data_IF_304184436031
#
_entry.id   IF_304184436031
#
_cell.length_a   1.000
_cell.length_b   1.000
_cell.length_c   1.000
_cell.angle_alpha   90.00
_cell.angle_beta   90.00
_cell.angle_gamma   90.00
#
_symmetry.space_group_name_H-M   'P 1'
#
loop_
_entity.id
_entity.type
_entity.pdbx_description
1 polymer ?
#
# COMPACT_ATOMS: atom_id res chain seq x y z
N UNK A 1 3.42 -12.24 2.53
CA UNK A 1 2.94 -12.93 1.31
C UNK A 1 3.82 -12.45 0.34
N UNK A 2 4.74 -13.20 -0.10
CA UNK A 2 5.81 -12.73 -1.80
C UNK A 2 5.14 -12.26 -3.30
N UNK A 3 3.78 -13.30 -2.56
CA UNK A 3 2.86 -12.94 -4.16
C UNK A 3 1.83 -12.11 -4.25
N UNK A 4 1.27 -11.36 -2.73
CA UNK A 4 0.30 -10.15 -2.57
C UNK A 4 1.36 -9.25 -2.99
N UNK A 5 2.73 -8.99 -2.88
CA UNK A 5 3.07 -7.91 -3.28
C UNK A 5 3.59 -7.54 -4.41
N UNK A 6 3.63 -8.72 -5.18
CA UNK A 6 4.07 -9.07 -6.80
C UNK A 6 3.04 -8.31 -7.39
N UNK A 7 1.61 -9.29 -7.28
CA UNK A 7 0.12 -8.95 -7.69
C UNK A 7 -0.10 -7.66 -7.45
N UNK A 8 0.35 -6.86 -6.32
CA UNK A 8 0.26 -5.14 -5.70
C UNK A 8 0.85 -4.65 -6.84
N UNK A 9 1.97 -5.02 -7.11
CA UNK A 9 2.70 -4.09 -8.00
C UNK A 9 2.25 -3.96 -9.20
N UNK A 10 2.45 -2.97 -9.98
CA UNK A 10 2.00 -2.64 -11.38
C UNK A 10 2.98 -1.38 -11.74
N UNK A 11 2.92 -1.65 -13.13
CA UNK A 11 3.32 -0.79 -14.34
C UNK A 11 2.76 0.45 -15.34
N UNK A 12 3.33 1.65 -15.04
CA UNK A 12 2.85 2.70 -15.97
C UNK A 12 3.34 2.72 -17.15
N UNK A 13 2.75 3.24 -18.09
CA UNK A 13 3.53 3.33 -19.42
C UNK A 13 3.12 4.40 -20.68
N UNK A 14 4.20 5.28 -20.91
CA UNK A 14 3.26 7.02 -21.79
C UNK A 14 2.56 6.25 -22.72
N UNK A 15 2.04 6.64 -23.19
CA UNK A 15 1.12 6.13 -24.26
C UNK A 15 -0.31 5.64 -24.10
N UNK A 16 -0.57 4.76 -23.09
CA UNK A 16 -1.09 3.97 -22.67
C UNK A 16 -2.64 4.46 -22.28
N UNK A 17 -3.96 4.37 -21.89
CA UNK A 17 -4.91 4.49 -21.15
C UNK A 17 -4.79 4.17 -19.99
N UNK A 18 -5.51 4.91 -19.21
CA UNK A 18 -5.85 4.61 -17.47
C UNK A 18 -7.29 5.32 -17.10
N UNK A 19 -8.03 4.51 -16.53
CA UNK A 19 -9.43 5.05 -15.73
C UNK A 19 -8.68 5.31 -14.57
N UNK A 20 -8.13 6.84 -14.18
CA UNK A 20 -7.52 7.51 -12.91
C UNK A 20 -8.05 7.47 -11.86
N UNK A 21 -9.52 7.04 -12.13
CA UNK A 21 -10.20 6.70 -10.50
C UNK A 21 -10.15 5.20 -10.13
N UNK A 22 -9.99 3.71 -10.91
CA UNK A 22 -9.43 3.09 -10.76
C UNK A 22 -8.18 2.82 -10.54
N UNK A 23 -7.23 3.89 -10.77
CA UNK A 23 -5.55 3.95 -10.83
C UNK A 23 -5.60 4.41 -9.16
N UNK A 24 -6.04 5.41 -8.70
CA UNK A 24 -6.12 5.74 -7.38
C UNK A 24 -6.95 4.47 -6.64
N UNK A 25 -8.21 3.95 -6.85
CA UNK A 25 -8.50 2.87 -5.83
C UNK A 25 -6.91 1.78 -5.79
N UNK A 26 -6.48 1.60 -7.49
CA UNK A 26 -5.58 0.44 -6.66
C UNK A 26 -4.26 1.12 -6.10
N UNK A 27 -3.89 2.56 -6.02
CA UNK A 27 -2.54 3.18 -5.26
C UNK A 27 -3.19 2.92 -3.76
N UNK A 28 -4.09 3.32 -3.85
CA UNK A 28 -5.37 2.96 -1.75
C UNK A 28 -4.82 1.46 -2.07
N UNK A 29 -5.47 0.32 -2.09
CA UNK A 29 -5.30 -0.93 -2.51
C UNK A 29 -3.37 -1.61 -1.79
N UNK A 30 -2.51 -0.71 -2.80
CA UNK A 30 -1.38 -0.98 -2.84
C UNK A 30 -0.54 -0.14 -1.35
N UNK A 31 -1.30 0.50 -0.40
CA UNK A 31 -1.15 1.13 0.73
C UNK A 31 -0.43 2.39 0.68
N UNK A 32 -0.76 2.93 -0.37
CA UNK A 32 -0.26 4.58 -0.22
C UNK A 32 -1.59 5.45 0.25
N UNK A 33 -0.96 6.71 0.74
CA UNK A 33 -1.91 7.93 1.27
C UNK A 33 -2.03 8.63 0.44
N UNK A 34 -3.22 9.22 -0.13
CA UNK A 34 -3.59 10.23 -0.62
C UNK A 34 -3.69 11.25 0.06
N UNK A 35 -2.39 12.41 -0.48
CA UNK A 35 -1.95 13.89 0.37
C UNK A 35 -2.42 14.92 -0.96
N UNK A 36 -2.92 16.00 -0.35
CA UNK A 36 -2.52 17.28 -0.94
C UNK A 36 -1.34 17.53 -2.26
N UNK A 37 -0.10 17.32 -1.78
CA UNK A 37 0.95 16.87 -2.36
C UNK A 37 2.10 15.95 -1.88
N UNK A 38 2.78 15.57 -2.38
CA UNK A 38 3.57 14.13 -2.16
C UNK A 38 4.98 14.69 -2.04
N UNK A 39 4.91 14.45 -0.56
CA UNK A 39 6.45 14.51 0.29
C UNK A 39 7.20 13.61 0.83
N UNK A 40 6.68 12.48 1.12
CA UNK A 40 7.45 11.32 1.07
C UNK A 40 6.83 10.00 0.33
N UNK A 41 7.66 8.75 0.76
CA UNK A 41 7.64 7.61 0.39
C UNK A 41 6.23 7.16 0.36
N UNK A 42 5.15 6.45 -0.37
CA UNK A 42 4.43 6.08 -0.03
C UNK A 42 3.17 7.03 -0.49
N UNK A 43 3.14 8.55 -0.56
CA UNK A 43 2.18 8.86 -1.38
C UNK A 43 1.86 9.19 -2.32
N UNK A 44 0.89 9.58 -2.50
CA UNK A 44 0.18 10.02 -4.42
C UNK A 44 -0.96 11.09 -3.70
N UNK A 45 -0.50 12.37 -4.75
CA UNK A 45 -1.36 13.49 -5.11
C UNK A 45 -2.24 13.38 -6.46
N UNK A 46 -3.06 14.07 -6.24
CA UNK A 46 -4.33 13.94 -7.82
C UNK A 46 -4.83 15.15 -7.79
N UNK A 47 -4.13 15.97 -8.82
CA UNK A 47 -4.69 17.57 -8.74
C UNK A 47 -5.58 17.49 -11.05
N UNK A 48 -6.34 17.49 -11.07
CA UNK A 48 -7.17 17.44 -11.99
C UNK A 48 -6.13 15.97 -13.15
N UNK A 49 -5.73 16.55 -14.08
CA UNK A 49 -5.05 15.77 -15.03
C UNK A 49 -3.66 14.76 -14.44
N UNK A 50 -3.07 15.68 -13.18
CA UNK A 50 -1.81 15.34 -12.69
C UNK A 50 -1.80 14.30 -11.50
N UNK A 51 -0.96 13.36 -11.49
CA UNK A 51 -0.61 12.18 -10.62
C UNK A 51 0.54 11.84 -10.23
N UNK A 52 0.92 12.38 -8.89
CA UNK A 52 2.11 12.41 -8.92
C UNK A 52 1.73 11.02 -7.67
N UNK A 53 3.28 10.56 -7.75
CA UNK A 53 3.72 9.60 -6.91
C UNK A 53 4.84 9.19 -6.42
N UNK A 54 4.53 8.83 -5.13
CA UNK A 54 6.30 8.82 -4.74
C UNK A 54 6.53 6.93 -3.82
N UNK A 55 6.71 6.29 -4.77
CA UNK A 55 6.80 5.10 -4.53
C UNK A 55 8.02 4.59 -3.67
N UNK A 56 8.47 3.53 -3.01
CA UNK A 56 9.38 3.26 -2.03
C UNK A 56 10.56 2.82 -3.28
N UNK A 57 11.53 2.90 -2.51
CA UNK A 57 12.81 3.06 -3.00
C UNK A 57 13.34 3.63 -4.14
N UNK A 58 12.73 4.29 -5.01
CA UNK A 58 13.33 5.36 -5.70
C UNK A 58 13.22 6.51 -4.75
N UNK A 59 14.46 7.41 -5.31
CA UNK A 59 14.97 8.97 -4.62
C UNK A 59 14.02 9.86 -4.39
N UNK A 60 13.29 10.35 -5.94
CA UNK A 60 12.21 10.94 -6.36
C UNK A 60 10.75 10.08 -6.34
N UNK A 61 9.74 10.92 -6.56
CA UNK A 61 8.64 10.94 -6.81
C UNK A 61 8.32 10.68 -8.59
N UNK A 62 7.44 10.42 -8.86
CA UNK A 62 7.17 10.79 -10.30
C UNK A 62 6.01 11.39 -10.67
N UNK A 63 6.15 12.11 -11.22
CA UNK A 63 4.64 12.95 -12.10
C UNK A 63 4.00 12.10 -12.90
N UNK A 64 3.06 11.86 -13.46
CA UNK A 64 2.15 11.65 -14.49
C UNK A 64 1.02 12.55 -15.23
N UNK A 65 1.36 13.18 -16.22
CA UNK A 65 0.19 14.15 -16.70
C UNK A 65 -0.71 13.07 -17.86
N UNK A 66 -2.17 12.98 -17.78
CA UNK A 66 -2.63 12.61 -18.26
C UNK A 66 -3.64 13.44 -19.29
N UNK A 67 -3.86 13.34 -20.62
CA UNK A 67 -4.54 13.87 -21.32
C UNK A 67 -5.88 12.88 -21.28
N UNK A 68 -7.03 13.26 -20.84
CA UNK A 68 -8.19 12.39 -20.92
C UNK A 68 -7.87 11.37 -20.03
N UNK A 69 -8.28 10.13 -20.55
CA UNK A 69 -7.24 8.74 -19.74
C UNK A 69 -6.34 8.54 -20.59
N UNK A 70 -5.38 8.68 -20.97
CA UNK A 70 -4.20 8.73 -22.02
C UNK A 70 -3.21 9.24 -20.77
N UNK A 71 -1.76 8.81 -20.74
CA UNK A 71 -0.69 8.73 -19.64
C UNK A 71 0.21 9.62 -20.97
N UNK A 72 0.00 10.88 -21.17
CA UNK A 72 0.85 11.70 -22.36
C UNK A 72 1.90 11.95 -22.13
N UNK A 73 2.19 12.37 -20.73
CA UNK A 73 4.09 12.18 -20.29
C UNK A 73 4.05 12.11 -18.70
N UNK A 74 5.11 11.51 -18.72
CA UNK A 74 5.55 11.00 -17.20
C UNK A 74 7.38 11.60 -16.81
N UNK A 75 7.34 11.47 -15.69
CA UNK A 75 8.87 11.55 -15.11
C UNK A 75 8.97 12.54 -13.59
N UNK A 76 10.35 12.13 -13.40
CA UNK A 76 10.87 12.16 -12.36
C UNK A 76 10.48 13.39 -11.35
N UNK A 77 10.13 13.90 -10.41
CA UNK A 77 10.46 15.61 -10.40
C UNK A 77 10.94 15.89 -8.36
N UNK A 78 11.83 16.58 -8.42
CA UNK A 78 11.94 17.40 -6.94
C UNK A 78 10.81 18.00 -6.44
N UNK A 79 10.45 17.29 -4.90
CA UNK A 79 9.62 17.44 -4.16
C UNK A 79 9.25 19.18 -3.86
N UNK A 80 11.16 19.42 -3.70
CA UNK A 80 10.98 20.97 -2.87
C UNK A 80 10.87 22.00 -3.80
N UNK A 81 11.42 22.06 -4.78
CA UNK A 81 11.11 23.01 -6.43
C UNK A 81 10.43 22.62 -7.18
N UNK A 82 9.41 21.03 -6.86
CA UNK A 82 8.51 20.65 -7.97
C UNK A 82 8.84 21.10 -9.63
N UNK A 83 9.77 20.81 -9.74
CA UNK A 83 10.36 20.78 -11.52
C UNK A 83 10.68 19.01 -11.58
N UNK A 84 10.31 19.34 -12.74
CA UNK A 84 10.67 17.67 -13.64
C UNK A 84 12.21 17.89 -13.51
N UNK A 85 12.32 16.63 -13.54
CA UNK A 85 13.72 16.26 -13.98
C UNK A 85 14.59 15.17 -14.76
N UNK A 86 14.16 14.31 -14.54
CA UNK A 86 14.06 13.50 -15.97
C UNK A 86 13.09 12.91 -16.69
N UNK A 87 12.55 12.59 -17.88
CA UNK A 87 11.43 11.92 -18.40
C UNK A 87 11.49 10.27 -18.71
N UNK A 88 11.07 10.08 -17.98
CA UNK A 88 10.56 8.33 -18.01
C UNK A 88 9.37 8.05 -19.07
N UNK A 89 9.25 6.78 -19.93
CA UNK A 89 8.69 6.17 -20.47
C UNK A 89 7.66 4.64 -19.95
N UNK A 90 8.29 4.56 -18.83
CA UNK A 90 7.93 3.45 -18.17
C UNK A 90 7.87 3.72 -16.38
N UNK A 91 6.99 2.96 -15.72
CA UNK A 91 7.58 3.23 -14.01
C UNK A 91 6.47 2.38 -13.60
N UNK A 92 6.96 1.53 -12.28
CA UNK A 92 6.73 0.49 -11.91
C UNK A 92 6.57 0.83 -10.09
N UNK A 93 5.15 0.89 -10.16
CA UNK A 93 4.70 1.37 -8.44
C UNK A 93 5.00 0.24 -7.77
N UNK A 94 5.44 0.39 -6.74
CA UNK A 94 5.60 -0.67 -6.12
C UNK A 94 4.49 -0.59 -4.61
N UNK A 95 4.51 -1.62 -3.94
CA UNK A 95 3.43 -1.73 -2.22
C UNK A 95 4.49 -0.34 -1.57
N UNK A 96 3.55 0.24 -1.10
CA UNK A 96 3.82 1.35 0.10
C UNK A 96 4.08 0.81 1.41
N UNK A 97 3.01 -0.90 1.85
CA UNK A 97 3.13 -0.93 3.00
C UNK A 97 3.34 -2.53 2.81
N UNK A 98 3.78 -3.12 4.31
CA UNK A 98 3.63 -4.83 4.22
C UNK A 98 2.58 -4.98 4.25
N UNK A 99 1.71 -4.59 4.93
CA UNK A 99 0.40 -4.94 5.46
C UNK A 99 -0.66 -3.94 4.25
N UNK A 100 -1.87 -5.41 3.35
CA UNK A 100 -2.10 -4.90 2.48
C UNK A 100 -3.88 -5.63 2.48
N UNK A 101 -4.37 -4.51 3.53
CA UNK A 101 -5.72 -5.14 3.99
C UNK A 101 -6.87 -5.14 2.52
N UNK A 102 -6.77 -4.35 1.74
CA UNK A 102 -7.64 -3.97 0.38
C UNK A 102 -6.77 -4.87 -1.01
N UNK A 103 -5.75 -6.06 -0.71
CA UNK A 103 -5.06 -6.40 -1.60
C UNK A 103 -6.42 -7.72 -2.59
N UNK A 104 -7.26 -7.88 -1.78
CA UNK A 104 -8.52 -8.77 -2.39
C UNK A 104 -9.38 -8.15 -1.66
N UNK A 105 -10.43 -8.49 -2.28
CA UNK A 105 -12.19 -7.95 -1.92
C UNK A 105 -12.71 -8.61 -1.02
N UNK A 106 -12.00 -9.84 -0.13
CA UNK A 106 -12.13 -10.52 1.02
C UNK A 106 -11.37 -10.39 2.31
N UNK A 107 -9.87 -9.75 2.09
CA UNK A 107 -8.74 -9.71 2.95
C UNK A 107 -9.18 -9.25 3.64
N UNK A 108 -9.65 -7.78 3.84
CA UNK A 108 -10.05 -7.13 4.70
C UNK A 108 -11.40 -7.19 5.75
N UNK A 109 -12.22 -7.62 5.23
CA UNK A 109 -13.53 -8.41 5.81
C UNK A 109 -12.90 -9.54 6.99
N UNK A 110 -12.10 -10.50 6.35
CA UNK A 110 -11.57 -11.62 7.00
C UNK A 110 -10.51 -11.62 7.89
N UNK A 111 -9.95 -9.83 7.97
CA UNK A 111 -9.02 -9.59 8.73
C UNK A 111 -10.18 -8.93 9.96
N UNK A 112 -11.09 -8.16 9.92
CA UNK A 112 -11.96 -7.75 10.56
C UNK A 112 -12.68 -9.00 11.79
N UNK A 113 -13.08 -10.00 10.89
CA UNK A 113 -13.51 -11.18 11.43
C UNK A 113 -12.84 -11.89 12.72
N UNK A 114 -11.11 -11.73 12.20
CA UNK A 114 -10.31 -12.23 13.04
C UNK A 114 -10.33 -11.10 14.33
N UNK A 115 -9.94 -10.20 13.89
CA UNK A 115 -10.27 -8.94 15.15
C UNK A 115 -11.26 -8.82 16.05
N UNK A 116 -12.58 -9.25 15.46
CA UNK A 116 -14.11 -9.53 16.25
C UNK A 116 -13.78 -11.09 17.35
N UNK A 117 -13.51 -11.92 16.70
CA UNK A 117 -13.19 -12.92 17.36
C UNK A 117 -12.04 -13.35 18.64
N UNK A 118 -10.72 -12.22 18.32
CA UNK A 118 -10.00 -11.74 19.67
C UNK A 118 -10.27 -11.00 20.42
N UNK A 119 -11.47 -9.98 20.13
CA UNK A 119 -12.66 -9.61 21.01
C UNK A 119 -12.88 -10.29 21.87
N UNK A 120 -13.53 -11.10 21.25
CA UNK A 120 -14.93 -12.30 22.21
C UNK A 120 -13.60 -12.79 23.02
N UNK A 121 -12.22 -13.49 22.66
CA UNK A 121 -11.67 -14.14 23.63
C UNK A 121 -11.24 -13.01 24.56
N UNK A 122 -11.03 -11.56 24.38
CA UNK A 122 -10.27 -11.11 25.81
C UNK A 122 -11.76 -10.46 26.63
N UNK A 123 -13.00 -10.75 26.27
CA UNK A 123 -13.64 -10.40 26.61
C UNK A 123 -13.90 -10.95 28.61
N UNK A 124 -13.22 -11.98 29.14
CA UNK A 124 -13.60 -12.03 30.52
C UNK A 124 -11.90 -11.72 30.98
N UNK A 125 -10.96 -11.11 30.25
CA UNK A 125 -9.96 -10.07 31.07
C UNK A 125 -9.92 -8.71 30.97
N UNK A 126 -10.01 -8.76 32.86
CA UNK A 126 -10.75 -6.92 33.51
C UNK A 126 -9.80 -6.52 32.76
N UNK A 127 -8.57 -6.48 32.58
CA UNK A 127 -7.03 -4.97 32.21
C UNK A 127 -6.99 -5.00 30.45
N UNK A 128 -8.31 -5.95 29.58
CA UNK A 128 -8.45 -5.60 27.93
C UNK A 128 -9.48 -4.75 27.67
N UNK A 129 -9.95 -3.75 28.38
CA UNK A 129 -11.27 -2.70 28.04
C UNK A 129 -10.26 -2.11 26.90
N UNK A 130 -9.31 -1.33 26.71
CA UNK A 130 -8.51 0.01 26.01
C UNK A 130 -8.41 -1.28 24.51
N UNK A 131 -7.67 -2.92 24.86
CA UNK A 131 -7.35 -3.36 23.38
C UNK A 131 -8.76 -3.82 22.79
N UNK A 132 -10.19 -4.32 23.44
CA UNK A 132 -11.14 -4.71 23.15
C UNK A 132 -11.49 -3.28 22.42
N UNK A 133 -11.94 -2.09 22.79
CA UNK A 133 -12.33 -0.86 22.29
C UNK A 133 -11.16 -0.73 20.60
N UNK A 134 -10.28 -1.03 21.02
CA UNK A 134 -9.13 -0.37 19.68
C UNK A 134 -9.17 -1.58 18.48
N UNK A 135 -9.82 -2.75 18.73
CA UNK A 135 -9.84 -4.02 18.08
C UNK A 135 -11.13 -3.68 17.56
N UNK A 136 -12.04 -3.05 17.98
CA UNK A 136 -13.14 -3.41 17.30
C UNK A 136 -13.40 -2.06 16.60
N UNK A 137 -12.74 -0.39 16.83
CA UNK A 137 -12.71 0.50 15.89
C UNK A 137 -11.82 0.22 14.72
N UNK A 138 -10.80 -0.48 14.99
CA UNK A 138 -9.69 -1.20 13.96
C UNK A 138 -11.18 -1.80 12.90
N UNK A 139 -11.05 -2.71 13.22
CA UNK A 139 -12.07 -3.92 12.95
C UNK A 139 -13.57 -3.20 11.38
N UNK A 140 -14.19 -1.88 12.73
CA UNK A 140 -14.64 -1.10 11.56
C UNK A 140 -14.36 -0.53 10.69
N UNK A 141 -13.14 0.30 10.77
CA UNK A 141 -12.33 1.35 9.93
C UNK A 141 -12.02 0.36 8.42
N UNK A 142 -12.08 -0.95 8.69
CA UNK A 142 -11.25 -2.13 7.91
C UNK A 142 -12.70 -2.38 7.01
N UNK A 143 -13.76 -2.29 7.76
CA UNK A 143 -15.39 -2.83 6.84
C UNK A 143 -15.85 -1.47 6.30
N UNK A 144 -14.94 -0.32 6.77
CA UNK A 144 -15.23 1.12 5.80
C UNK A 144 -13.76 1.47 4.49
N UNK A 145 -13.11 0.36 4.02
CA UNK A 145 -12.44 0.83 3.65
C UNK A 145 -11.13 1.49 3.71
N UNK A 146 -10.77 1.57 5.11
CA UNK A 146 -9.76 2.51 5.79
C UNK A 146 -8.85 1.83 6.42
N UNK A 147 -7.57 1.81 6.27
CA UNK A 147 -6.60 1.30 7.01
C UNK A 147 -6.29 1.74 8.47
N UNK A 148 -6.45 0.83 9.54
CA UNK A 148 -5.84 1.56 10.49
C UNK A 148 -4.73 2.43 10.81
N UNK A 149 -4.27 3.20 11.91
CA UNK A 149 -3.54 4.00 12.37
C UNK A 149 -2.43 2.82 12.38
N UNK A 150 -1.36 2.94 11.94
CA UNK A 150 -0.55 1.54 12.73
C UNK A 150 -0.71 -0.10 12.28
N UNK A 151 -0.91 -0.21 11.20
CA UNK A 151 -1.64 -1.51 10.46
C UNK A 151 -0.59 -2.51 10.53
N UNK A 152 0.51 -2.10 10.61
CA UNK A 152 1.59 -3.23 10.66
C UNK A 152 1.47 -4.38 11.87
N UNK A 153 1.02 -3.84 12.90
CA UNK A 153 0.58 -5.10 14.15
C UNK A 153 -0.27 -6.06 13.81
N UNK A 154 -1.17 -5.96 12.40
CA UNK A 154 -2.52 -6.73 11.88
C UNK A 154 -1.95 -7.48 11.07
N UNK A 155 -0.44 -7.76 10.86
CA UNK A 155 0.22 -8.92 9.82
C UNK A 155 -0.58 -10.18 9.29
N UNK A 156 -0.67 -10.68 10.88
CA UNK A 156 -1.19 -11.67 11.11
C UNK A 156 -2.85 -12.10 10.97
N UNK A 157 -3.59 -10.26 11.07
CA UNK A 157 -4.95 -10.75 11.13
C UNK A 157 -4.68 -10.77 9.22
N UNK A 158 -4.06 -9.83 8.93
CA UNK A 158 -4.60 -9.61 7.22
C UNK A 158 -4.20 -11.12 6.42
N UNK A 159 -2.81 -11.54 6.86
CA UNK A 159 -1.98 -13.01 6.26
C UNK A 159 -2.13 -13.88 7.71
N UNK A 160 -2.80 -15.12 7.39
CA UNK A 160 -2.87 -16.10 8.48
C UNK A 160 -1.76 -16.98 8.49
N UNK A 161 -1.29 -16.92 6.59
CA UNK A 161 -0.36 -17.50 6.69
C UNK A 161 1.57 -16.88 6.40
N UNK A 162 1.47 -16.34 6.95
CA UNK A 162 2.16 -15.14 7.11
C UNK A 162 3.86 -15.67 6.77
N UNK A 163 4.50 -15.08 5.71
CA UNK A 163 5.74 -14.92 4.83
C UNK A 163 6.73 -14.70 6.18
N UNK A 164 8.05 -15.16 6.18
CA UNK A 164 9.30 -14.88 7.04
C UNK A 164 10.38 -14.44 5.96
N UNK A 165 11.60 -13.86 6.35
CA UNK A 165 12.04 -13.29 5.29
C UNK A 165 13.17 -14.53 4.41
N UNK A 166 12.79 -15.59 4.71
CA UNK A 166 13.09 -16.48 4.25
C UNK A 166 12.36 -17.08 2.61
N UNK A 167 11.36 -16.94 2.87
CA UNK A 167 10.15 -17.07 1.82
C UNK A 167 10.48 -16.30 0.47
N UNK A 168 11.38 -14.64 0.80
CA UNK A 168 11.54 -13.95 -0.23
C UNK A 168 12.90 -14.37 -0.76
N UNK A 169 13.82 -14.72 -0.48
CA UNK A 169 15.39 -15.70 -1.02
C UNK A 169 14.63 -16.50 -2.72
N UNK A 170 15.91 -16.26 -2.94
CA UNK A 170 15.71 -17.59 -4.38
C UNK A 170 16.00 -19.10 -3.62
N UNK A 171 15.53 -20.15 -4.72
CA UNK A 171 16.05 -21.42 -4.13
C UNK A 171 17.10 -21.57 -3.79
N UNK A 172 18.14 -20.83 -5.16
CA UNK A 172 19.68 -20.91 -4.99
C UNK A 172 20.06 -20.17 -4.07
N UNK A 173 20.18 -19.84 -2.52
CA UNK A 173 20.87 -18.67 -1.73
C UNK A 173 21.59 -19.66 -0.55
N UNK A 174 22.65 -19.38 -0.48
CA UNK A 174 23.60 -19.63 1.05
C UNK A 174 22.98 -18.60 2.36
N UNK A 175 22.33 -19.08 3.31
CA UNK A 175 22.18 -18.35 4.20
C UNK A 175 23.66 -18.86 5.33
N UNK A 176 24.26 -17.47 5.87
CA UNK A 176 25.27 -17.52 7.02
C UNK A 176 24.95 -17.17 8.20
N UNK A 177 24.65 -17.74 9.15
CA UNK A 177 24.62 -17.19 10.55
C UNK A 177 25.76 -16.93 11.27
N UNK A 178 26.14 -15.79 11.83
CA UNK A 178 27.02 -16.19 12.63
C UNK A 178 26.66 -15.92 13.66
N UNK A 179 27.44 -15.93 15.18
CA UNK A 179 26.65 -16.16 16.42
C UNK A 179 27.72 -14.76 17.20
#
# INVERSE_FOLDING_TARGET
PPEVLRQTAFTLEVGQQYDVTALTAQLTAAGYVRSQQVEGAGQFALRGGILDIFSPGPERPVRCEFFDDELDSMGDFDVSTQRRVENRQAFTVLPAGEVLPFHDADAAESAARRMDAAVKRLAKKENAAALRQRLEEDAAALRQGVTPPGGDRYLAAVYPDAATAFDYLPEECLICVSE
#
